data_IF_824172954009
#
_entry.id   IF_824172954009
#
_cell.length_a   1.000
_cell.length_b   1.000
_cell.length_c   1.000
_cell.angle_alpha   90.00
_cell.angle_beta   90.00
_cell.angle_gamma   90.00
#
_symmetry.space_group_name_H-M   'P 1'
#
loop_
_entity.id
_entity.type
_entity.pdbx_description
1 polymer ?
#
# COMPACT_ATOMS: atom_id res chain seq x y z
N UNK A 1 -12.45 7.29 -1.54
CA UNK A 1 -12.30 6.96 -0.32
C UNK A 1 -10.87 6.62 -0.12
N UNK A 2 -10.10 6.97 1.16
CA UNK A 2 -8.91 6.29 2.11
C UNK A 2 -9.61 6.06 3.53
N UNK A 3 -9.34 4.99 3.80
CA UNK A 3 -9.39 3.90 5.30
C UNK A 3 -8.83 2.98 5.79
N UNK A 4 -8.95 2.71 7.17
CA UNK A 4 -8.06 1.61 7.58
C UNK A 4 -8.99 0.28 7.58
N UNK A 5 -8.36 -0.77 7.47
CA UNK A 5 -9.21 -2.22 7.86
C UNK A 5 -10.22 -1.76 8.88
N UNK A 6 -9.65 -1.46 10.32
CA UNK A 6 -10.54 -1.24 11.16
C UNK A 6 -11.83 -0.51 11.44
N UNK A 7 -11.82 0.14 10.75
CA UNK A 7 -12.99 1.41 10.27
C UNK A 7 -14.07 0.69 9.81
N UNK A 8 -13.97 -0.40 8.25
CA UNK A 8 -14.68 -0.86 7.93
C UNK A 8 -15.01 -2.00 8.12
N UNK A 9 -14.72 -2.80 9.31
CA UNK A 9 -14.92 -4.20 10.44
C UNK A 9 -15.90 -3.06 10.92
N UNK A 10 -15.92 -1.87 11.58
CA UNK A 10 -17.05 -1.50 11.98
C UNK A 10 -18.39 -1.02 11.30
N UNK A 11 -18.24 -0.25 10.03
CA UNK A 11 -19.38 -0.34 9.09
C UNK A 11 -19.79 -1.40 8.86
N UNK A 12 -19.51 -2.41 8.77
CA UNK A 12 -19.82 -3.75 8.69
C UNK A 12 -20.88 -4.10 9.77
N UNK A 13 -19.89 -3.84 10.65
CA UNK A 13 -20.56 -4.61 12.07
C UNK A 13 -22.26 -3.52 12.24
N UNK A 14 -22.54 -2.55 11.67
CA UNK A 14 -23.23 -1.84 11.88
C UNK A 14 -24.27 -1.96 10.29
N UNK A 15 -23.49 -3.11 9.27
CA UNK A 15 -24.66 -3.49 8.53
C UNK A 15 -24.41 -2.83 7.33
N UNK A 16 -23.14 -1.90 7.01
CA UNK A 16 -22.99 -1.11 6.00
C UNK A 16 -22.25 -2.00 5.34
N UNK A 17 -22.16 -2.57 4.24
CA UNK A 17 -21.21 -2.99 3.39
C UNK A 17 -20.94 -2.20 1.74
N UNK A 18 -20.00 -2.69 1.02
CA UNK A 18 -20.16 -2.05 -0.55
C UNK A 18 -21.45 -1.71 -0.72
N UNK A 19 -22.61 -2.29 -0.94
CA UNK A 19 -24.12 -2.39 -1.46
C UNK A 19 -24.48 -1.43 -0.83
N UNK A 20 -24.56 -0.81 0.11
CA UNK A 20 -24.63 0.06 0.53
C UNK A 20 -24.05 1.63 0.47
N UNK A 21 -23.20 1.69 -0.20
CA UNK A 21 -22.66 2.77 -1.15
C UNK A 21 -22.64 3.05 -2.31
N UNK A 22 -23.51 3.30 -3.31
CA UNK A 22 -23.75 3.28 -4.34
C UNK A 22 -22.70 3.75 -5.52
N UNK A 23 -22.66 4.95 -4.82
CA UNK A 23 -21.30 6.23 -5.40
C UNK A 23 -20.17 5.61 -5.41
N UNK A 24 -19.54 4.65 -4.59
CA UNK A 24 -18.14 4.59 -4.43
C UNK A 24 -17.53 4.14 -5.61
N UNK A 25 -16.53 4.46 -6.43
CA UNK A 25 -15.98 4.12 -7.42
C UNK A 25 -14.64 3.61 -6.75
N UNK A 26 -14.11 3.76 -6.13
CA UNK A 26 -12.62 3.68 -5.73
C UNK A 26 -12.35 3.78 -3.75
N UNK A 27 -12.34 2.43 -3.70
CA UNK A 27 -12.09 2.13 -2.06
C UNK A 27 -10.33 1.65 -2.04
N UNK A 28 -9.91 2.84 -1.15
CA UNK A 28 -8.15 2.72 -1.10
C UNK A 28 -7.75 2.10 0.66
N UNK A 29 -7.20 1.14 0.89
CA UNK A 29 -7.19 0.84 2.15
C UNK A 29 -5.88 0.60 2.28
N UNK A 30 -5.45 0.98 3.74
CA UNK A 30 -3.81 0.55 4.16
C UNK A 30 -4.08 1.55 5.48
N UNK A 31 -2.63 1.80 5.87
CA UNK A 31 -2.57 1.89 7.38
C UNK A 31 -2.56 0.61 8.51
N UNK A 32 -3.13 -0.37 7.73
CA UNK A 32 -2.90 -1.40 9.28
C UNK A 32 -2.79 -2.80 7.93
N UNK A 33 -2.38 -4.10 8.64
CA UNK A 33 -2.85 -5.37 8.33
C UNK A 33 -4.48 -5.63 7.69
N UNK A 34 -4.30 -6.11 6.28
CA UNK A 34 -5.49 -6.39 5.53
C UNK A 34 -5.96 -7.72 5.67
N UNK A 35 -7.26 -7.92 6.08
CA UNK A 35 -7.82 -9.25 6.44
C UNK A 35 -8.57 -9.65 5.04
N UNK A 36 -8.68 -10.92 4.89
CA UNK A 36 -9.60 -11.48 3.83
C UNK A 36 -10.98 -11.19 3.73
N UNK A 37 -11.33 -11.11 5.03
CA UNK A 37 -12.86 -10.52 5.69
C UNK A 37 -13.37 -9.25 5.44
N UNK A 38 -12.47 -8.43 5.15
CA UNK A 38 -12.40 -7.50 4.52
C UNK A 38 -12.39 -7.35 3.06
N UNK A 39 -11.91 -7.62 2.58
CA UNK A 39 -11.82 -7.73 1.09
C UNK A 39 -12.97 -8.82 0.32
N UNK A 40 -13.22 -9.58 0.92
CA UNK A 40 -14.45 -10.34 1.02
C UNK A 40 -16.00 -9.16 1.01
N UNK A 41 -16.15 -8.56 1.49
CA UNK A 41 -16.32 -7.37 1.89
C UNK A 41 -16.97 -6.35 1.17
N UNK A 42 -15.95 -5.71 0.86
CA UNK A 42 -15.76 -4.49 0.58
C UNK A 42 -15.11 -4.37 -0.63
N UNK A 43 -14.39 -5.37 -1.37
CA UNK A 43 -13.65 -5.64 -3.44
C UNK A 43 -14.92 -5.88 -3.66
N UNK A 44 -16.36 -6.06 -3.96
CA UNK A 44 -17.08 -7.01 -5.09
C UNK A 44 -17.37 -6.00 -6.07
N UNK A 45 -17.27 -6.27 -7.22
CA UNK A 45 -16.96 -5.80 -8.65
C UNK A 45 -17.69 -4.61 -9.11
N UNK A 46 -18.23 -3.74 -8.29
CA UNK A 46 -18.76 -2.42 -8.34
C UNK A 46 -17.87 -1.45 -8.00
N UNK A 47 -16.62 -1.82 -7.31
CA UNK A 47 -15.68 -0.32 -6.99
C UNK A 47 -14.50 -1.27 -7.40
N UNK A 48 -13.50 0.12 -7.47
CA UNK A 48 -12.20 -0.49 -7.32
C UNK A 48 -11.38 -0.25 -5.84
N UNK A 49 -11.24 -1.54 -5.55
CA UNK A 49 -10.58 -1.72 -4.39
C UNK A 49 -8.64 -1.90 -4.53
N UNK A 50 -8.32 -1.16 -3.02
CA UNK A 50 -6.71 -1.32 -3.59
C UNK A 50 -6.26 -1.28 -2.44
N UNK A 51 -5.54 -2.39 -2.15
CA UNK A 51 -4.85 -2.47 -0.88
C UNK A 51 -3.72 -1.26 -0.82
N UNK A 52 -3.17 -1.12 -0.23
CA UNK A 52 -1.86 0.23 -0.30
C UNK A 52 -0.94 0.42 0.95
N UNK A 53 0.13 0.50 0.81
CA UNK A 53 1.35 0.86 1.76
C UNK A 53 2.29 1.92 1.68
N UNK A 54 2.39 2.88 2.54
CA UNK A 54 3.17 3.99 2.24
C UNK A 54 4.01 4.65 4.13
N UNK A 55 4.87 4.28 4.39
CA UNK A 55 5.73 4.91 5.13
C UNK A 55 5.86 6.29 5.15
N UNK A 56 5.18 7.18 6.39
CA UNK A 56 4.98 8.83 6.31
C UNK A 56 5.88 9.57 6.31
N UNK A 57 7.35 8.93 6.05
CA UNK A 57 8.62 8.99 6.11
C UNK A 57 9.09 9.29 4.50
N UNK A 58 8.40 9.08 3.47
CA UNK A 58 8.44 8.65 2.19
C UNK A 58 7.39 9.03 1.44
N UNK A 59 6.21 8.82 1.82
CA UNK A 59 4.97 9.37 0.65
C UNK A 59 3.64 8.42 1.62
N UNK A 60 2.61 9.43 0.80
CA UNK A 60 1.49 8.45 1.37
C UNK A 60 1.20 7.50 0.72
N UNK A 61 1.61 6.97 -0.16
CA UNK A 61 1.78 5.61 -0.80
C UNK A 61 2.61 5.02 -1.61
N UNK A 62 3.53 3.93 -1.05
CA UNK A 62 5.27 3.28 -1.82
C UNK A 62 4.28 2.33 -2.87
N UNK A 63 3.52 1.23 -2.28
CA UNK A 63 3.13 0.49 -2.95
C UNK A 63 1.53 0.33 -3.20
N UNK A 64 1.38 -0.47 -4.22
CA UNK A 64 -0.35 -0.90 -4.32
C UNK A 64 -0.78 -2.27 -5.22
N UNK A 65 -1.59 -2.85 -4.29
CA UNK A 65 -2.59 -3.93 -5.13
C UNK A 65 -4.03 -3.76 -5.54
N UNK A 66 -4.45 -3.96 -6.36
CA UNK A 66 -6.07 -4.21 -6.45
C UNK A 66 -6.10 -5.16 -6.39
N UNK A 67 -7.17 -5.89 -5.23
CA UNK A 67 -7.53 -6.93 -5.10
C UNK A 67 -9.07 -7.04 -5.46
N UNK A 68 -9.21 -8.17 -5.07
CA UNK A 68 -10.60 -9.38 -5.69
C UNK A 68 -10.85 -10.32 -4.31
N UNK A 69 -11.94 -10.21 -3.97
CA UNK A 69 -12.25 -11.46 -3.23
C UNK A 69 -11.56 -12.77 -3.39
N UNK A 70 -10.56 -13.71 -2.82
CA UNK A 70 -10.15 -14.93 -3.13
C UNK A 70 -8.04 -14.61 -3.60
N UNK A 71 -8.06 -13.44 -3.69
CA UNK A 71 -6.82 -12.88 -4.06
C UNK A 71 -5.90 -12.94 -2.72
N UNK A 72 -4.71 -13.77 -3.08
CA UNK A 72 -3.21 -13.68 -2.09
C UNK A 72 -3.59 -12.18 -1.21
N UNK A 73 -3.98 -11.51 -0.23
CA UNK A 73 -3.29 -10.89 0.06
C UNK A 73 -1.71 -10.39 0.36
N UNK A 74 -1.73 -8.80 -0.76
CA UNK A 74 -0.27 -8.40 -0.80
C UNK A 74 -0.36 -6.88 -1.05
N UNK A 75 0.66 -6.29 -0.07
CA UNK A 75 1.05 -4.74 -0.68
C UNK A 75 1.17 -4.19 -1.95
N UNK A 76 1.67 -5.48 -3.13
CA UNK A 76 1.52 -4.91 -4.27
C UNK A 76 2.95 -4.74 -5.37
N UNK A 77 2.76 -3.44 -5.93
CA UNK A 77 3.97 -3.26 -6.35
C UNK A 77 4.41 -1.90 -6.26
N UNK A 78 5.58 -1.67 -6.29
CA UNK A 78 6.18 -0.26 -6.23
C UNK A 78 5.36 0.87 -7.66
N UNK A 79 4.62 1.73 -6.30
CA UNK A 79 3.84 3.11 -7.11
C UNK A 79 5.49 3.99 -7.63
N UNK A 80 5.49 4.18 -8.64
CA UNK A 80 6.60 4.94 -9.39
C UNK A 80 7.40 4.06 -10.46
N UNK A 81 7.53 5.08 -12.05
CA UNK A 81 7.73 3.89 -13.13
C UNK A 81 9.24 4.09 -13.57
N UNK A 82 9.56 3.06 -14.04
CA UNK A 82 10.66 2.78 -14.84
C UNK A 82 12.05 2.34 -13.82
N UNK A 83 12.96 1.16 -13.71
CA UNK A 83 14.18 1.16 -13.00
C UNK A 83 14.83 1.95 -13.44
N UNK A 84 15.16 3.33 -12.71
CA UNK A 84 16.49 3.93 -13.01
C UNK A 84 17.59 3.93 -12.08
N UNK A 85 17.21 2.75 -10.59
CA UNK A 85 18.50 2.71 -10.24
C UNK A 85 19.31 1.68 -10.86
N UNK A 86 20.61 2.25 -11.08
CA UNK A 86 21.48 1.37 -11.51
C UNK A 86 22.19 0.52 -10.82
N UNK A 87 22.07 0.71 -9.00
CA UNK A 87 22.23 -0.60 -8.13
C UNK A 87 21.36 -0.84 -8.00
N UNK A 88 21.78 -2.65 -8.06
CA UNK A 88 19.98 -3.39 -8.05
C UNK A 88 20.77 -3.52 -6.38
N UNK A 89 20.18 -3.22 -5.37
CA UNK A 89 20.44 -4.00 -4.14
C UNK A 89 19.94 -4.76 -3.87
N UNK A 90 20.94 -5.56 -3.55
CA UNK A 90 20.74 -7.00 -3.02
C UNK A 90 19.62 -8.38 -3.51
N UNK A 91 20.20 -9.69 -3.59
CA UNK A 91 19.55 -10.17 -3.78
C UNK A 91 18.58 -10.36 -2.16
N UNK A 92 17.05 -10.29 -2.80
CA UNK A 92 16.30 -10.24 -1.90
C UNK A 92 16.05 -11.45 -1.16
N UNK A 93 16.68 -11.90 0.19
CA UNK A 93 15.89 -13.51 0.85
C UNK A 93 14.63 -13.53 0.72
N UNK A 94 14.10 -14.75 0.88
CA UNK A 94 12.71 -15.01 0.61
C UNK A 94 11.62 -14.42 1.67
N UNK A 95 12.77 -13.89 3.09
CA UNK A 95 11.41 -13.21 4.07
C UNK A 95 12.56 -11.83 4.32
N UNK A 96 12.57 -10.59 4.00
CA UNK A 96 13.79 -9.53 4.04
C UNK A 96 12.99 -8.02 4.65
N UNK A 97 13.54 -7.03 4.82
CA UNK A 97 12.89 -5.81 4.79
C UNK A 97 12.59 -5.17 3.75
N UNK A 98 11.52 -4.43 3.79
CA UNK A 98 10.95 -3.72 2.60
C UNK A 98 11.76 -2.48 2.91
N UNK A 99 13.39 -1.94 1.50
CA UNK A 99 13.60 -0.74 1.10
C UNK A 99 12.73 0.10 0.52
N UNK A 100 12.47 1.60 0.50
CA UNK A 100 11.98 2.19 -0.59
C UNK A 100 13.10 3.65 -0.32
N UNK A 101 13.49 3.59 -1.64
CA UNK A 101 14.31 5.34 -1.95
C UNK A 101 13.33 6.14 -2.69
N UNK A 102 12.90 7.46 -2.30
CA UNK A 102 12.42 8.32 -3.14
C UNK A 102 12.66 8.70 -4.28
N UNK A 103 12.08 9.82 -4.94
CA UNK A 103 12.06 10.44 -6.51
C UNK A 103 14.18 10.33 -5.78
N UNK A 104 15.00 10.33 -7.08
CA UNK A 104 16.10 11.07 -7.00
C UNK A 104 16.07 12.32 -7.43
N UNK A 105 16.19 12.99 -6.22
CA UNK A 105 16.49 14.42 -6.08
C UNK A 105 17.94 15.03 -7.04
N UNK A 106 17.74 15.37 -8.13
CA UNK A 106 19.08 15.82 -8.82
C UNK A 106 20.13 16.91 -8.06
N UNK A 107 20.26 16.94 -6.82
CA UNK A 107 21.60 17.42 -6.22
C UNK A 107 23.10 17.62 -7.16
N UNK A 108 23.10 18.94 -7.38
CA UNK A 108 24.93 18.88 -7.67
C UNK A 108 25.16 19.13 -6.59
N UNK A 109 26.60 18.70 -6.79
CA UNK A 109 27.98 18.37 -5.60
C UNK A 109 28.15 19.16 -4.79
N UNK A 110 27.65 19.07 -3.75
CA UNK A 110 28.10 20.01 -2.32
C UNK A 110 27.70 19.58 -1.04
N UNK A 111 26.20 19.12 -0.86
CA UNK A 111 26.00 18.41 0.67
C UNK A 111 25.32 16.94 0.86
N UNK A 112 25.84 16.64 1.37
CA UNK A 112 25.71 14.98 1.30
C UNK A 112 24.82 14.78 2.69
N UNK A 113 23.68 14.29 2.69
CA UNK A 113 22.48 13.58 3.71
C UNK A 113 21.55 12.75 3.43
N UNK A 114 22.20 11.54 3.69
CA UNK A 114 21.79 10.58 3.52
C UNK A 114 20.62 10.15 4.29
N UNK A 115 19.25 9.88 4.13
CA UNK A 115 18.08 9.82 5.25
C UNK A 115 18.06 8.66 4.14
N UNK A 116 18.24 7.30 5.06
CA UNK A 116 17.75 5.78 5.35
C UNK A 116 17.50 5.65 6.21
N UNK A 117 15.71 5.72 6.39
CA UNK A 117 15.19 5.22 7.63
C UNK A 117 14.81 3.88 7.45
N UNK A 118 15.42 3.24 8.81
CA UNK A 118 15.04 1.55 9.12
C UNK A 118 13.90 1.60 9.60
N UNK A 119 13.01 0.23 9.01
CA UNK A 119 12.28 -0.11 9.47
C UNK A 119 12.50 -1.99 9.77
N UNK A 120 11.91 -2.62 10.60
CA UNK A 120 12.51 -3.58 10.77
C UNK A 120 10.83 -4.98 10.74
N UNK A 121 10.49 -5.03 10.43
CA UNK A 121 9.00 -5.97 10.37
C UNK A 121 9.34 -7.22 11.25
N UNK A 122 9.20 -7.09 12.42
CA UNK A 122 9.26 -8.09 13.05
C UNK A 122 7.97 -9.36 12.66
#
# INVERSE_FOLDING_TARGET
MSVVPSHLRTMSGGGTDVSGLPHLRILNVGGEALGADVVSTWAPSRCLFINSYGPSEISVVCTAACLKPGDAITIGVALLRKKKTKAKFIELPSIGRVYKTGDLASCSLSSFRRYVTLWQLA
#
